data_IF_881299864257
#
_entry.id   IF_881299864257
#
_cell.length_a   1.000
_cell.length_b   1.000
_cell.length_c   1.000
_cell.angle_alpha   90.00
_cell.angle_beta   90.00
_cell.angle_gamma   90.00
#
_symmetry.space_group_name_H-M   'P 1'
#
loop_
_entity.id
_entity.type
_entity.pdbx_description
1 polymer ?
#
# COMPACT_ATOMS: atom_id res chain seq x y z
N UNK A 1 -14.05 9.69 0.70
CA UNK A 1 -13.15 9.70 -0.74
C UNK A 1 -14.26 9.43 -1.91
N UNK A 2 -13.75 10.31 -3.33
CA UNK A 2 -15.04 10.20 -4.57
C UNK A 2 -13.89 9.16 -5.46
N UNK A 3 -14.81 8.56 -6.50
CA UNK A 3 -14.12 8.40 -7.62
C UNK A 3 -13.18 9.21 -8.48
N UNK A 4 -13.40 10.31 -8.63
CA UNK A 4 -12.89 11.30 -8.80
C UNK A 4 -11.62 11.62 -8.41
N UNK A 5 -11.37 12.10 -6.84
CA UNK A 5 -10.37 11.87 -6.48
C UNK A 5 -9.55 10.56 -6.43
N UNK A 6 -9.96 9.41 -6.39
CA UNK A 6 -9.04 8.05 -6.22
C UNK A 6 -8.72 8.29 -7.66
N UNK A 7 -9.28 8.98 -9.12
CA UNK A 7 -8.62 8.91 -10.73
C UNK A 7 -7.80 10.11 -11.05
N UNK A 8 -7.64 10.57 -10.02
CA UNK A 8 -7.01 12.06 -10.28
C UNK A 8 -5.83 12.03 -9.56
N UNK A 9 -6.26 11.26 -8.34
CA UNK A 9 -4.67 10.68 -7.46
C UNK A 9 -3.91 9.66 -8.14
N UNK A 10 -3.99 9.39 -9.19
CA UNK A 10 -3.18 8.20 -9.76
C UNK A 10 -1.94 8.61 -10.30
N UNK A 11 -0.97 8.05 -9.84
CA UNK A 11 0.17 8.61 -10.02
C UNK A 11 1.27 7.80 -9.41
N UNK A 12 2.87 8.83 -8.78
CA UNK A 12 3.45 7.60 -7.98
C UNK A 12 2.86 7.10 -6.65
N UNK A 13 1.85 8.17 -6.24
CA UNK A 13 1.57 8.27 -4.73
C UNK A 13 0.27 7.63 -4.86
N UNK A 14 -0.28 7.16 -5.61
CA UNK A 14 -1.54 5.62 -5.27
C UNK A 14 -1.29 4.50 -5.91
N UNK A 15 -1.83 3.07 -5.44
CA UNK A 15 -2.01 1.95 -6.25
C UNK A 15 -2.98 1.19 -5.80
N UNK A 16 -3.66 0.43 -6.95
CA UNK A 16 -4.94 -0.14 -6.51
C UNK A 16 -4.47 -1.37 -6.64
N UNK A 17 -5.34 -2.33 -5.98
CA UNK A 17 -5.42 -3.82 -5.73
C UNK A 17 -6.60 -3.78 -5.89
N UNK A 18 -7.26 -5.23 -6.74
CA UNK A 18 -8.79 -5.51 -6.90
C UNK A 18 -9.15 -6.05 -5.66
N UNK A 19 -8.03 -7.10 -5.63
CA UNK A 19 -8.64 -8.03 -3.98
C UNK A 19 -7.06 -7.57 -2.92
N UNK A 20 -7.64 -8.23 -1.44
CA UNK A 20 -6.06 -8.67 -0.48
C UNK A 20 -5.82 -10.13 -1.47
N UNK A 21 -4.11 -9.62 -1.64
CA UNK A 21 -3.34 -10.35 -2.01
C UNK A 21 -2.90 -11.64 -0.48
N UNK A 22 -2.98 -13.13 -1.38
CA UNK A 22 -2.76 -14.01 -0.12
C UNK A 22 -1.47 -13.68 0.65
N UNK A 23 -0.67 -13.89 -0.31
CA UNK A 23 1.09 -12.92 0.06
C UNK A 23 1.49 -11.61 -0.02
N UNK A 24 1.30 -11.36 1.35
CA UNK A 24 1.24 -9.86 1.96
C UNK A 24 2.59 -9.19 1.66
N UNK A 25 3.23 -9.83 1.16
CA UNK A 25 4.61 -8.92 0.20
C UNK A 25 4.74 -8.52 -1.35
N UNK A 26 3.02 -8.92 -2.23
CA UNK A 26 2.53 -8.01 -2.93
C UNK A 26 2.57 -6.86 -2.67
N UNK A 27 2.08 -6.53 -1.76
CA UNK A 27 1.53 -5.16 -1.08
C UNK A 27 2.65 -4.40 -0.70
N UNK A 28 3.63 -5.27 0.18
CA UNK A 28 4.21 -4.87 1.02
C UNK A 28 5.74 -4.46 0.42
N UNK A 29 6.37 -4.46 -0.35
CA UNK A 29 7.04 -3.70 -0.98
C UNK A 29 6.39 -2.08 -1.46
N UNK A 30 4.94 -1.94 -2.13
CA UNK A 30 4.80 -0.44 -1.92
C UNK A 30 4.67 0.26 -0.86
N UNK A 31 4.42 -0.66 0.03
CA UNK A 31 4.33 -0.01 1.62
C UNK A 31 5.76 0.66 1.99
N UNK A 32 6.53 -0.25 2.19
CA UNK A 32 7.81 0.40 2.42
C UNK A 32 8.35 1.23 1.02
N UNK A 33 8.48 1.16 -0.09
CA UNK A 33 8.78 2.31 -1.08
C UNK A 33 7.82 3.54 -0.81
N UNK A 34 6.33 3.69 -0.13
CA UNK A 34 6.06 4.76 0.05
C UNK A 34 6.66 5.64 0.77
N UNK A 35 7.10 4.68 1.91
CA UNK A 35 7.76 4.93 3.25
C UNK A 35 9.24 5.60 2.82
N UNK A 36 9.78 5.03 2.44
CA UNK A 36 11.10 5.75 1.39
C UNK A 36 11.10 6.88 0.71
N UNK A 37 9.74 7.32 0.20
CA UNK A 37 9.40 8.32 -0.41
C UNK A 37 8.67 8.98 0.07
N UNK A 38 7.76 9.95 -0.92
CA UNK A 38 7.03 11.33 0.05
C UNK A 38 5.41 10.42 0.44
N UNK A 39 5.46 9.13 0.66
CA UNK A 39 4.33 8.56 1.60
C UNK A 39 3.62 8.10 -0.08
N UNK A 40 1.99 7.73 0.56
CA UNK A 40 1.32 6.71 -0.54
C UNK A 40 0.31 6.73 -0.42
N UNK A 41 -0.73 5.99 -0.95
CA UNK A 41 -1.94 4.91 -0.47
C UNK A 41 -2.38 3.79 -1.34
N UNK A 42 -2.41 2.72 -0.88
CA UNK A 42 -2.67 1.39 -1.65
C UNK A 42 -4.39 1.94 -1.42
N UNK A 43 -5.19 1.30 -2.62
CA UNK A 43 -6.78 1.12 -2.49
C UNK A 43 -7.20 -0.66 -2.90
N UNK A 44 -7.25 -0.77 -2.00
CA UNK A 44 -7.86 -2.47 -1.96
C UNK A 44 -9.33 -2.24 -2.30
N UNK A 45 -9.61 -3.21 -3.28
CA UNK A 45 -11.33 -3.38 -3.97
C UNK A 45 -11.84 -2.34 -5.23
N UNK A 46 -10.46 -1.67 -6.08
CA UNK A 46 -10.77 -1.27 -7.36
C UNK A 46 -9.61 -1.66 -8.01
N UNK A 47 -10.07 -2.41 -9.20
CA UNK A 47 -9.22 -3.25 -10.37
C UNK A 47 -8.22 -2.23 -11.09
N UNK A 48 -6.74 -2.29 -10.96
CA UNK A 48 -6.05 -1.62 -11.74
C UNK A 48 -6.25 -1.09 -12.96
N UNK A 49 -6.68 -2.09 -13.42
CA UNK A 49 -6.80 -1.55 -15.05
C UNK A 49 -8.05 -0.65 -15.69
N UNK A 50 -8.78 -1.38 -15.29
CA UNK A 50 -10.00 -0.74 -15.61
C UNK A 50 -10.66 0.01 -14.81
N UNK A 51 -10.42 0.17 -13.00
CA UNK A 51 -10.42 1.24 -12.33
C UNK A 51 -11.95 1.18 -11.87
N UNK A 52 -12.42 -0.25 -11.82
CA UNK A 52 -14.11 -0.68 -11.61
C UNK A 52 -13.50 -0.69 -10.23
N UNK A 53 -14.81 -0.27 -9.03
CA UNK A 53 -14.77 -0.61 -7.93
C UNK A 53 -15.62 -1.77 -7.71
N UNK A 54 -14.76 -2.92 -7.02
CA UNK A 54 -15.43 -4.16 -6.69
C UNK A 54 -16.21 -4.32 -5.27
N UNK A 55 -15.19 -3.52 -4.43
CA UNK A 55 -15.52 -3.69 -2.81
C UNK A 55 -15.20 -4.57 -2.48
N UNK A 56 -15.94 -4.89 -0.47
CA UNK A 56 -15.70 -5.91 0.06
C UNK A 56 -17.02 -5.94 0.57
N UNK A 57 -17.46 -7.80 0.85
CA UNK A 57 -18.20 -7.48 2.01
C UNK A 57 -17.92 -6.85 3.04
N UNK A 58 -19.17 -6.66 3.73
CA UNK A 58 -19.24 -5.99 5.38
C UNK A 58 -18.30 -6.51 6.60
N UNK A 59 -18.75 -8.35 5.74
CA UNK A 59 -18.71 -9.35 7.28
C UNK A 59 -17.45 -9.56 7.08
N UNK A 60 -16.75 -9.41 6.21
CA UNK A 60 -15.07 -9.64 5.81
C UNK A 60 -14.24 -8.30 6.09
N UNK A 61 -14.37 -7.15 5.64
CA UNK A 61 -13.61 -6.28 5.59
C UNK A 61 -13.10 -5.93 6.65
N UNK A 62 -13.72 -6.03 7.71
CA UNK A 62 -12.81 -5.73 9.08
C UNK A 62 -11.63 -7.06 9.33
N UNK A 63 -11.91 -8.10 9.11
CA UNK A 63 -11.04 -9.03 9.46
C UNK A 63 -9.77 -8.72 8.17
N UNK A 64 -10.31 -8.02 6.75
CA UNK A 64 -8.84 -8.00 6.14
C UNK A 64 -8.61 -6.57 6.54
N UNK A 65 -8.81 -5.79 6.93
CA UNK A 65 -8.31 -4.68 7.64
C UNK A 65 -7.14 -5.01 8.72
N UNK A 66 -7.72 -5.68 9.53
CA UNK A 66 -6.25 -6.73 10.36
C UNK A 66 -5.50 -6.62 10.25
N UNK A 67 -5.38 -8.31 8.92
CA UNK A 67 -4.61 -8.66 8.40
C UNK A 67 -4.13 -7.92 7.59
N UNK A 68 -4.25 -6.91 7.27
CA UNK A 68 -3.11 -5.74 6.76
C UNK A 68 -2.33 -5.24 7.57
N UNK A 69 -3.27 -4.66 8.56
CA UNK A 69 -2.55 -3.78 9.81
C UNK A 69 -1.54 -4.83 10.70
N UNK A 70 -1.60 -6.05 10.77
CA UNK A 70 -0.57 -6.61 11.38
C UNK A 70 0.56 -7.24 10.40
N UNK A 71 0.06 -7.82 9.17
CA UNK A 71 1.12 -8.15 7.91
C UNK A 71 1.96 -6.40 8.21
N UNK A 72 1.71 -5.46 8.32
CA UNK A 72 2.45 -3.89 7.99
C UNK A 72 3.32 -4.23 9.29
N UNK A 73 2.71 -4.32 10.33
CA UNK A 73 3.54 -3.84 11.88
C UNK A 73 4.66 -5.11 11.61
N UNK A 74 4.32 -6.43 11.35
CA UNK A 74 5.26 -7.50 11.47
C UNK A 74 6.54 -7.87 10.10
N UNK A 75 5.90 -6.91 9.26
CA UNK A 75 6.99 -7.27 8.03
C UNK A 75 7.51 -5.62 7.35
N UNK A 76 8.01 -4.89 8.29
CA UNK A 76 8.76 -3.59 7.72
C UNK A 76 9.78 -3.33 8.81
N UNK A 77 10.57 -2.47 8.55
CA UNK A 77 11.66 -2.67 9.58
C UNK A 77 12.50 -0.92 8.86
N UNK A 78 12.85 0.01 9.71
CA UNK A 78 11.94 0.56 11.35
C UNK A 78 10.47 -0.02 10.76
N UNK A 79 9.69 0.22 11.77
CA UNK A 79 8.42 -0.09 12.16
C UNK A 79 7.08 1.18 11.09
N UNK A 80 6.76 1.03 10.31
CA UNK A 80 5.74 1.76 9.61
C UNK A 80 4.21 1.33 10.72
N UNK A 81 3.58 2.67 10.20
CA UNK A 81 2.49 2.74 11.11
C UNK A 81 1.44 3.25 10.18
N UNK A 82 0.43 2.41 9.01
CA UNK A 82 -0.30 3.50 8.11
C UNK A 82 -1.69 3.61 9.16
N UNK A 83 -1.91 4.65 8.31
CA UNK A 83 -3.30 4.94 8.22
C UNK A 83 -4.69 3.78 7.96
N UNK A 84 -5.46 2.84 8.15
CA UNK A 84 -6.20 2.24 7.48
C UNK A 84 -7.56 2.82 7.87
N UNK A 85 -8.12 2.73 7.06
CA UNK A 85 -9.58 3.02 6.57
C UNK A 85 -10.35 2.88 5.71
N UNK A 86 -12.09 3.04 6.21
CA UNK A 86 -12.97 2.01 5.38
C UNK A 86 -13.23 3.40 4.44
N UNK A 87 -13.50 3.44 3.14
CA UNK A 87 -14.52 4.55 2.54
C UNK A 87 -15.28 3.96 1.72
N UNK A 88 -16.60 4.37 1.34
CA UNK A 88 -17.72 4.37 0.19
C UNK A 88 -17.06 4.73 -1.03
N UNK A 89 -17.15 3.63 -2.30
CA UNK A 89 -16.90 4.40 -3.58
C UNK A 89 -18.31 3.71 -4.36
N UNK A 90 -18.86 3.90 -4.79
CA UNK A 90 -19.88 4.04 -5.69
C UNK A 90 -20.71 2.98 -5.23
N UNK A 91 -20.83 2.92 -3.93
CA UNK A 91 -22.07 2.02 -3.13
C UNK A 91 -21.19 1.19 -2.35
N UNK A 92 -20.39 0.67 -2.79
CA UNK A 92 -19.05 -0.33 -2.09
C UNK A 92 -17.94 0.27 -1.02
N UNK A 93 -17.36 -0.79 -0.51
CA UNK A 93 -16.26 -0.65 0.16
C UNK A 93 -15.25 -0.89 0.23
N UNK A 94 -14.15 -0.21 0.35
CA UNK A 94 -12.73 -0.03 -0.21
C UNK A 94 -12.29 0.14 1.31
N UNK A 95 -10.99 -0.67 0.74
CA UNK A 95 -10.10 -0.19 2.05
C UNK A 95 -8.71 0.56 1.79
N UNK A 96 -8.69 2.00 2.40
CA UNK A 96 -7.59 2.89 1.66
C UNK A 96 -6.33 2.87 2.59
N UNK A 97 -5.27 2.46 2.40
CA UNK A 97 -4.23 2.35 3.37
C UNK A 97 -3.05 3.61 2.95
N UNK A 98 -2.80 4.32 3.78
CA UNK A 98 -2.14 5.77 3.77
C UNK A 98 -0.85 5.51 4.37
N UNK A 99 -0.42 5.59 3.49
CA UNK A 99 1.60 5.23 4.63
C UNK A 99 2.19 6.94 4.05
N UNK A 100 2.52 7.43 5.28
CA UNK A 100 3.40 8.87 4.99
C UNK A 100 4.48 8.77 5.17
N UNK A 101 5.18 9.37 4.27
CA UNK A 101 6.58 9.59 4.37
C UNK A 101 7.52 9.55 5.78
N UNK A 102 8.38 8.47 5.78
CA UNK A 102 9.24 8.20 6.76
C UNK A 102 10.30 8.98 7.26
N UNK A 103 10.75 8.92 8.32
CA UNK A 103 11.48 9.75 8.95
C UNK A 103 12.89 9.18 9.17
N UNK A 104 12.70 7.72 8.99
CA UNK A 104 14.45 6.88 9.70
C UNK A 104 14.08 5.72 8.42
N UNK A 105 14.64 6.75 6.95
CA UNK A 105 15.28 5.87 5.69
C UNK A 105 16.29 5.14 6.28
N UNK A 106 16.74 3.80 5.45
CA UNK A 106 15.84 3.20 4.50
C UNK A 106 14.91 2.14 5.41
N UNK A 107 13.22 2.24 4.89
CA UNK A 107 13.01 1.05 5.33
C UNK A 107 12.97 -0.17 4.53
N UNK A 108 12.77 -1.13 5.06
CA UNK A 108 12.73 -2.40 4.38
C UNK A 108 11.46 -3.79 4.90
N UNK A 109 11.73 -4.44 4.39
CA UNK A 109 11.07 -5.85 4.20
C UNK A 109 11.78 -6.77 5.06
N UNK A 110 11.32 -7.11 6.52
CA UNK A 110 12.06 -7.80 7.38
C UNK A 110 13.02 -8.98 6.50
N UNK A 111 12.15 -9.73 6.25
CA UNK A 111 12.06 -11.30 5.63
C UNK A 111 13.35 -11.52 4.63
N UNK A 112 13.27 -10.27 3.77
CA UNK A 112 14.56 -9.62 2.81
C UNK A 112 15.45 -9.33 3.08
N UNK A 113 15.65 -8.60 4.22
CA UNK A 113 17.11 -7.77 4.92
C UNK A 113 17.04 -6.38 4.00
N UNK A 114 18.30 -5.86 4.47
CA UNK A 114 18.21 -4.87 3.98
C UNK A 114 18.98 -4.58 2.63
N UNK A 115 19.40 -5.63 2.23
CA UNK A 115 20.09 -5.70 0.81
C UNK A 115 19.13 -5.98 -0.09
N UNK A 116 18.21 -6.66 0.09
CA UNK A 116 17.40 -7.28 -0.60
C UNK A 116 15.67 -6.34 -0.68
N UNK A 117 15.49 -6.06 0.25
CA UNK A 117 13.68 -5.72 1.14
C UNK A 117 13.84 -4.13 0.72
N UNK A 118 14.36 -3.03 0.16
CA UNK A 118 14.71 -1.68 -0.03
C UNK A 118 13.96 -1.36 -0.90
N UNK A 119 12.51 -0.88 -1.03
CA UNK A 119 11.96 -0.65 -2.20
C UNK A 119 11.25 0.67 -2.39
N UNK A 120 11.75 1.38 -3.40
CA UNK A 120 11.18 2.92 -4.12
C UNK A 120 10.02 3.23 -4.74
N UNK A 121 9.99 4.34 -4.76
CA UNK A 121 9.00 4.78 -5.90
C UNK A 121 9.31 5.36 -7.17
N UNK A 122 9.75 4.87 -8.38
CA UNK A 122 9.75 5.45 -9.28
C UNK A 122 8.86 5.98 -10.22
N UNK A 123 8.07 6.86 -10.79
CA UNK A 123 7.40 6.95 -11.39
C UNK A 123 6.07 6.38 -11.56
N UNK A 124 5.52 6.15 -10.73
CA UNK A 124 4.34 5.27 -10.52
C UNK A 124 4.47 3.84 -10.62
N UNK A 125 5.76 3.77 -10.16
CA UNK A 125 6.40 1.55 -10.12
C UNK A 125 7.07 1.95 -8.81
N UNK A 126 6.83 0.69 -8.31
CA UNK A 126 7.26 -0.17 -7.06
C UNK A 126 8.75 -0.63 -7.73
N UNK A 127 9.95 -0.04 -7.11
CA UNK A 127 11.23 -0.73 -7.65
C UNK A 127 12.29 -1.19 -6.40
N UNK A 128 13.28 -2.49 -6.63
CA UNK A 128 13.85 -2.81 -5.60
C UNK A 128 15.07 -1.52 -5.73
N UNK A 129 15.71 -1.17 -4.52
CA UNK A 129 16.60 0.39 -4.47
C UNK A 129 17.91 -0.80 -4.75
N UNK A 130 18.94 0.24 -5.57
CA UNK A 130 20.31 -0.33 -6.05
C UNK A 130 21.17 0.56 -4.95
N UNK A 131 22.41 -0.03 -5.13
CA UNK A 131 23.17 0.79 -4.17
C UNK A 131 23.69 2.32 -4.39
N UNK A 132 23.03 2.53 -5.87
CA UNK A 132 23.12 3.76 -5.93
C UNK A 132 22.11 4.98 -5.29
N UNK A 133 21.06 4.28 -4.67
CA UNK A 133 19.79 4.87 -3.95
C UNK A 133 20.14 4.74 -2.52
N UNK A 134 20.50 3.86 -2.20
CA UNK A 134 21.12 4.00 -0.89
C UNK A 134 22.01 4.73 -0.13
#
# INVERSE_FOLDING_TARGET
>A
MTIEEILTGESKNVEFKENLPEKSIKYMKSVVAFANGTGGKIIFGIADKTREVVGFDKEDVFKKMDAIANAISDSCEPAIMPDITLQTVDGKTVIVVEVSEGRQRPYYIKALGRDGGVYVRVAGTTRLADEYML
#
